data_IF_843430771418
#
_entry.id   IF_843430771418
#
_cell.length_a   1.000
_cell.length_b   1.000
_cell.length_c   1.000
_cell.angle_alpha   90.00
_cell.angle_beta   90.00
_cell.angle_gamma   90.00
#
_symmetry.space_group_name_H-M   'P 1'
#
loop_
_entity.id
_entity.type
_entity.pdbx_description
1 polymer ?
#
# COMPACT_ATOMS: atom_id res chain seq x y z
N UNK A 1 -1.77 6.77 -11.29
CA UNK A 1 -3.57 7.24 -10.59
C UNK A 1 -4.68 6.04 -11.29
N UNK A 2 -4.62 5.45 -10.29
CA UNK A 2 -5.59 4.04 -10.36
C UNK A 2 -6.09 3.52 -8.83
N UNK A 3 -7.84 3.49 -8.91
CA UNK A 3 -7.83 2.46 -7.77
C UNK A 3 -7.10 1.17 -7.91
N UNK A 4 -6.67 0.94 -6.90
CA UNK A 4 -6.29 -0.30 -6.61
C UNK A 4 -7.04 -1.01 -5.41
N UNK A 5 -6.96 -3.00 -5.55
CA UNK A 5 -7.96 -3.82 -5.31
C UNK A 5 -7.41 -3.67 -3.66
N UNK A 6 -8.46 -3.52 -2.82
CA UNK A 6 -7.79 -4.18 -1.32
C UNK A 6 -8.31 -5.33 -1.45
N UNK A 7 -7.77 -5.91 -0.47
CA UNK A 7 -7.50 -6.80 -0.25
C UNK A 7 -8.52 -7.12 1.33
N UNK A 8 -9.31 -8.24 1.51
CA UNK A 8 -9.94 -8.57 3.05
C UNK A 8 -9.58 -9.78 3.36
N UNK A 9 -9.62 -10.00 4.97
CA UNK A 9 -9.93 -11.21 5.61
C UNK A 9 -10.77 -12.07 5.19
N UNK A 10 -10.23 -13.23 4.86
CA UNK A 10 -9.28 -13.99 5.35
C UNK A 10 -7.77 -14.03 4.20
N UNK A 11 -7.83 -13.41 3.36
CA UNK A 11 -6.46 -13.59 2.32
C UNK A 11 -4.77 -13.21 3.31
N UNK A 12 -4.29 -14.46 2.80
CA UNK A 12 -2.94 -14.67 3.76
C UNK A 12 -2.38 -14.01 3.41
N UNK A 13 -1.88 -13.09 2.23
CA UNK A 13 -1.10 -11.72 1.48
C UNK A 13 -1.06 -10.71 2.65
N UNK A 14 -2.39 -10.91 3.44
CA UNK A 14 -2.38 -9.69 4.52
C UNK A 14 -1.55 -9.97 5.75
N UNK A 15 -1.05 -11.38 5.89
CA UNK A 15 -0.57 -11.74 7.01
C UNK A 15 0.95 -11.73 6.94
N UNK A 16 1.99 -11.29 5.68
CA UNK A 16 3.76 -11.45 4.84
C UNK A 16 3.63 -9.81 5.99
N UNK A 17 5.24 -9.92 6.51
CA UNK A 17 5.79 -9.13 6.79
C UNK A 17 6.01 -8.30 5.47
N UNK A 18 6.52 -7.03 5.73
CA UNK A 18 6.40 -5.98 4.17
C UNK A 18 7.91 -6.14 4.46
N UNK A 19 8.62 -5.82 3.30
CA UNK A 19 10.13 -5.44 3.46
C UNK A 19 10.24 -3.78 3.54
N UNK A 20 11.43 -3.14 3.93
CA UNK A 20 11.33 -1.34 3.96
C UNK A 20 12.02 -1.10 2.69
N UNK A 21 11.41 -0.37 2.63
CA UNK A 21 11.67 0.14 1.24
C UNK A 21 13.23 1.20 1.72
N UNK A 22 14.02 0.84 0.51
CA UNK A 22 15.09 1.00 0.45
C UNK A 22 15.73 2.77 0.18
N UNK A 23 14.95 3.00 -1.03
CA UNK A 23 14.67 4.19 -1.71
C UNK A 23 13.67 4.29 -2.28
N UNK A 24 13.46 6.06 -1.95
CA UNK A 24 12.03 6.53 -2.17
C UNK A 24 12.25 7.07 -4.01
N UNK A 25 12.29 6.08 -5.13
CA UNK A 25 12.52 7.00 -6.32
C UNK A 25 10.73 7.07 -6.91
N UNK A 26 10.96 7.06 -8.37
CA UNK A 26 9.59 8.01 -9.15
C UNK A 26 8.60 6.64 -8.75
N UNK A 27 8.69 5.05 -9.13
CA UNK A 27 8.09 4.18 -8.81
C UNK A 27 7.55 4.28 -7.55
N UNK A 28 8.10 4.16 -6.43
CA UNK A 28 7.82 4.30 -4.72
C UNK A 28 6.64 5.56 -4.59
N UNK A 29 6.74 7.14 -5.60
CA UNK A 29 6.10 8.22 -5.85
C UNK A 29 4.43 7.70 -5.94
N UNK A 30 5.03 6.78 -7.03
CA UNK A 30 3.53 6.61 -8.00
C UNK A 30 2.51 5.68 -7.33
N UNK A 31 3.28 4.42 -6.56
CA UNK A 31 2.45 3.32 -5.91
C UNK A 31 1.66 4.35 -4.63
N UNK A 32 2.54 5.24 -3.89
CA UNK A 32 2.05 6.29 -3.05
C UNK A 32 0.60 7.12 -3.58
N UNK A 33 1.04 7.39 -4.33
CA UNK A 33 -0.14 8.66 -5.34
C UNK A 33 -1.41 7.11 -5.87
N UNK A 34 -0.97 6.40 -6.22
CA UNK A 34 -2.06 5.72 -6.17
C UNK A 34 -3.23 5.24 -5.00
N UNK A 35 -1.83 4.67 -4.15
CA UNK A 35 -2.60 4.37 -2.58
C UNK A 35 -3.66 5.37 -2.25
N UNK A 36 -3.02 6.50 -2.13
CA UNK A 36 -3.80 7.35 -1.79
C UNK A 36 -5.70 7.92 -2.59
N UNK A 37 -5.22 7.67 -3.72
CA UNK A 37 -6.46 7.49 -4.48
C UNK A 37 -7.14 6.49 -4.17
N UNK A 38 -6.73 5.14 -3.98
CA UNK A 38 -7.30 3.87 -3.27
C UNK A 38 -7.88 4.12 -2.29
N UNK A 39 -7.02 5.04 -0.90
CA UNK A 39 -8.02 4.74 0.08
C UNK A 39 -9.23 6.23 0.48
N UNK A 40 -8.69 7.31 -0.53
CA UNK A 40 -10.54 8.11 -0.94
C UNK A 40 -11.04 7.24 -1.48
N UNK A 41 -11.39 6.29 -2.26
CA UNK A 41 -12.18 5.69 -3.16
C UNK A 41 -13.02 4.64 -2.02
N UNK A 42 -12.42 4.33 -1.14
CA UNK A 42 -12.49 3.19 -0.01
C UNK A 42 -12.79 3.97 1.22
N UNK A 43 -13.15 5.37 1.25
CA UNK A 43 -13.66 6.36 2.30
C UNK A 43 -12.83 5.91 3.49
N UNK A 44 -11.55 5.68 3.56
CA UNK A 44 -10.61 5.20 4.22
C UNK A 44 -9.94 6.48 5.34
N UNK A 45 -9.15 5.95 6.29
CA UNK A 45 -8.23 6.97 6.73
C UNK A 45 -6.96 6.82 6.68
N UNK A 46 -6.46 5.70 6.20
CA UNK A 46 -5.48 5.07 6.61
C UNK A 46 -5.26 3.71 5.16
N UNK A 47 -4.53 3.81 4.91
CA UNK A 47 -4.13 2.07 3.90
C UNK A 47 -2.83 2.26 3.75
N UNK A 48 -2.45 0.62 4.10
CA UNK A 48 -0.82 -0.23 4.13
C UNK A 48 -0.85 -0.72 2.94
N UNK A 49 0.54 -0.63 2.07
CA UNK A 49 0.80 -1.49 0.64
C UNK A 49 0.65 -3.00 0.68
N UNK A 50 0.81 -3.24 2.10
CA UNK A 50 0.29 -5.05 2.50
C UNK A 50 -1.29 -5.29 1.80
N UNK A 51 -2.08 -4.27 1.78
CA UNK A 51 -3.81 -4.34 1.71
C UNK A 51 -3.64 -4.32 0.13
N UNK A 52 -2.64 -3.71 -0.59
CA UNK A 52 -3.22 -3.63 -2.18
C UNK A 52 -2.28 -4.50 -3.08
N UNK A 53 -1.71 -5.31 -2.26
CA UNK A 53 -0.88 -6.75 -2.30
C UNK A 53 0.85 -6.10 -3.11
N UNK A 54 0.92 -5.49 -2.22
CA UNK A 54 2.47 -4.80 -2.39
C UNK A 54 3.31 -4.87 -1.26
N UNK A 55 4.33 -5.50 -1.12
CA UNK A 55 4.83 -5.86 0.13
C UNK A 55 6.14 -5.18 0.72
N UNK A 56 6.09 -4.43 0.78
CA UNK A 56 6.94 -2.84 1.18
C UNK A 56 6.50 -2.24 2.29
N UNK A 57 7.24 -1.26 3.01
CA UNK A 57 6.68 -0.76 4.18
C UNK A 57 8.08 0.67 4.41
N UNK A 58 7.31 1.35 5.15
CA UNK A 58 8.34 2.79 5.31
C UNK A 58 8.17 2.94 6.21
N UNK A 59 8.96 2.87 7.25
CA UNK A 59 9.26 3.90 8.70
C UNK A 59 9.80 4.89 8.82
N UNK A 60 9.15 6.27 9.58
CA UNK A 60 10.11 6.99 9.79
C UNK A 60 10.29 6.68 11.33
N UNK A 61 11.62 7.12 11.79
CA UNK A 61 11.68 6.88 13.04
C UNK A 61 11.25 8.23 13.63
#
# INVERSE_FOLDING_TARGET
>A
MAVLQVLHIPDERLRKVAKPVEEVNAEIQRIVDDMFETMYAEEGIGLAATQVDIPSTYHRD
#
